data_IF_282489102418
#
_entry.id   IF_282489102418
#
_cell.length_a   1.000
_cell.length_b   1.000
_cell.length_c   1.000
_cell.angle_alpha   90.00
_cell.angle_beta   90.00
_cell.angle_gamma   90.00
#
_symmetry.space_group_name_H-M   'P 1'
#
loop_
_entity.id
_entity.type
_entity.pdbx_description
1 polymer ?
#
# COMPACT_ATOMS: atom_id res chain seq x y z
N UNK A 1 23.23 -18.33 -30.38
CA UNK A 1 24.28 -17.51 -29.98
C UNK A 1 24.43 -17.96 -28.15
N UNK A 2 25.45 -18.58 -27.89
CA UNK A 2 26.02 -18.34 -26.41
C UNK A 2 25.97 -17.58 -25.38
N UNK A 3 24.90 -17.51 -24.64
CA UNK A 3 25.18 -16.86 -23.21
C UNK A 3 25.67 -16.60 -22.00
N UNK A 4 26.44 -17.71 -21.82
CA UNK A 4 26.88 -18.12 -20.26
C UNK A 4 26.12 -18.79 -19.68
N UNK A 5 24.79 -18.94 -19.78
CA UNK A 5 24.38 -19.91 -18.90
C UNK A 5 23.45 -20.70 -19.55
N UNK A 6 23.01 -21.93 -19.09
CA UNK A 6 21.59 -22.80 -19.45
C UNK A 6 19.82 -21.96 -19.64
N UNK A 7 19.71 -21.99 -20.69
CA UNK A 7 18.29 -20.96 -21.55
C UNK A 7 16.92 -21.78 -20.29
N UNK A 8 17.58 -23.50 -20.55
CA UNK A 8 16.03 -23.94 -19.95
C UNK A 8 16.52 -24.54 -18.57
N UNK A 9 17.42 -23.81 -18.06
CA UNK A 9 17.86 -24.16 -16.29
C UNK A 9 17.17 -22.99 -15.64
N UNK A 10 15.99 -22.75 -14.56
CA UNK A 10 15.63 -21.76 -13.95
C UNK A 10 17.31 -21.26 -12.88
N UNK A 11 17.46 -22.33 -12.42
CA UNK A 11 18.83 -22.11 -11.37
C UNK A 11 20.45 -21.65 -11.86
N UNK A 12 20.60 -22.12 -13.38
CA UNK A 12 21.63 -21.44 -14.21
C UNK A 12 21.28 -20.30 -14.60
N UNK A 13 19.92 -19.83 -14.61
CA UNK A 13 19.70 -18.37 -15.10
C UNK A 13 19.74 -17.28 -13.87
N UNK A 14 19.69 -17.95 -12.40
CA UNK A 14 19.71 -17.61 -11.30
C UNK A 14 21.17 -17.67 -11.09
N UNK A 15 21.99 -18.29 -10.88
CA UNK A 15 23.23 -18.13 -10.77
C UNK A 15 23.89 -17.32 -11.75
N UNK A 16 23.64 -16.98 -12.89
CA UNK A 16 24.47 -16.19 -13.71
C UNK A 16 23.60 -14.59 -13.29
N UNK A 17 22.54 -14.57 -13.03
CA UNK A 17 22.39 -13.40 -12.22
C UNK A 17 22.75 -12.62 -10.74
N UNK A 18 23.17 -13.93 -10.34
CA UNK A 18 23.81 -13.79 -8.88
C UNK A 18 25.55 -12.78 -8.63
N UNK A 19 25.98 -13.33 -10.52
CA UNK A 19 26.58 -12.60 -10.49
C UNK A 19 26.61 -10.86 -10.61
N UNK A 20 25.46 -10.08 -10.63
CA UNK A 20 25.41 -8.91 -10.56
C UNK A 20 25.03 -8.67 -8.66
N UNK A 21 25.12 -9.60 -7.72
CA UNK A 21 25.14 -9.30 -7.00
C UNK A 21 26.40 -8.29 -6.24
N UNK A 22 26.46 -7.55 -5.99
CA UNK A 22 27.48 -6.20 -4.88
C UNK A 22 27.94 -5.43 -6.33
N UNK A 23 27.51 -5.63 -7.33
CA UNK A 23 27.63 -4.48 -8.58
C UNK A 23 26.84 -3.58 -8.86
N UNK A 24 26.78 -2.48 -9.33
CA UNK A 24 25.86 -1.20 -9.86
C UNK A 24 26.02 -1.46 -10.99
N UNK A 25 24.76 -1.01 -11.84
CA UNK A 25 24.43 -1.08 -12.89
C UNK A 25 25.38 -0.77 -14.13
N UNK A 26 26.11 0.39 -13.82
CA UNK A 26 27.55 0.80 -14.20
C UNK A 26 28.44 0.09 -14.47
N UNK A 27 28.54 -1.02 -13.52
CA UNK A 27 29.21 -2.03 -13.83
C UNK A 27 28.88 -3.37 -15.20
N UNK A 28 27.75 -3.50 -15.00
CA UNK A 28 27.13 -4.28 -16.01
C UNK A 28 27.29 -3.16 -17.94
N UNK A 29 27.15 -2.52 -17.46
CA UNK A 29 27.57 -1.56 -19.10
C UNK A 29 29.35 -1.92 -19.23
N UNK A 30 30.13 -1.74 -18.44
CA UNK A 30 31.20 -1.73 -18.15
C UNK A 30 32.00 -3.12 -18.48
N UNK A 31 31.29 -4.30 -18.14
CA UNK A 31 31.84 -5.58 -18.51
C UNK A 31 31.14 -6.74 -19.18
N UNK A 32 30.08 -5.46 -20.56
CA UNK A 32 29.03 -6.63 -21.27
C UNK A 32 30.17 -6.15 -22.49
N UNK A 33 30.13 -7.63 -23.21
CA UNK A 33 30.54 -7.66 -24.24
C UNK A 33 29.94 -6.88 -25.35
N UNK A 34 28.90 -6.17 -25.52
CA UNK A 34 28.68 -5.46 -26.24
C UNK A 34 29.25 -3.88 -26.32
N UNK A 35 30.28 -3.69 -25.88
CA UNK A 35 31.47 -2.42 -25.76
C UNK A 35 30.13 -1.19 -25.97
N UNK A 36 29.77 -0.70 -24.89
CA UNK A 36 29.32 0.77 -24.26
C UNK A 36 29.97 1.65 -24.16
N UNK A 37 30.43 2.33 -24.97
CA UNK A 37 31.11 3.46 -24.65
C UNK A 37 30.45 4.69 -23.07
N UNK A 38 31.43 5.34 -22.69
CA UNK A 38 30.59 6.36 -21.33
C UNK A 38 30.46 6.76 -22.04
N UNK A 39 30.47 7.97 -23.02
CA UNK A 39 29.52 9.12 -23.61
C UNK A 39 28.28 8.52 -23.80
N UNK A 40 27.61 6.94 -24.06
CA UNK A 40 26.09 6.33 -24.74
C UNK A 40 25.38 6.49 -23.17
N UNK A 41 26.64 6.25 -22.11
CA UNK A 41 25.59 5.64 -20.81
C UNK A 41 23.99 6.86 -20.55
N UNK A 42 24.32 8.13 -20.85
CA UNK A 42 23.51 9.41 -20.40
C UNK A 42 22.49 9.27 -21.64
N UNK A 43 22.99 8.70 -23.15
CA UNK A 43 21.58 8.42 -23.79
C UNK A 43 21.07 7.00 -23.78
N UNK A 44 21.85 5.69 -22.89
CA UNK A 44 21.08 4.94 -22.65
C UNK A 44 20.16 5.32 -21.55
N UNK A 45 20.39 5.57 -20.20
CA UNK A 45 19.57 6.15 -19.05
C UNK A 45 18.59 6.76 -19.28
N UNK A 46 18.54 8.15 -20.42
CA UNK A 46 17.75 8.87 -21.01
C UNK A 46 16.47 8.23 -21.89
N UNK A 47 16.84 7.07 -22.71
CA UNK A 47 16.16 6.37 -23.85
C UNK A 47 15.09 5.33 -23.05
N UNK A 48 15.75 4.83 -22.45
CA UNK A 48 15.11 3.41 -21.63
C UNK A 48 13.94 4.12 -20.31
N UNK A 49 13.23 4.53 -20.89
CA UNK A 49 11.96 4.95 -20.16
C UNK A 49 11.70 4.47 -18.29
N UNK A 50 10.90 4.94 -17.66
CA UNK A 50 10.04 4.28 -16.09
C UNK A 50 10.67 2.80 -16.46
N UNK A 51 11.35 2.36 -15.90
CA UNK A 51 11.52 0.75 -16.14
C UNK A 51 12.86 0.55 -17.14
N UNK A 52 13.84 1.34 -16.93
CA UNK A 52 15.04 1.68 -17.55
C UNK A 52 16.35 0.48 -17.30
N UNK A 53 16.01 0.08 -15.66
CA UNK A 53 17.30 -0.72 -15.80
C UNK A 53 16.93 -2.63 -15.03
N UNK A 54 15.54 -2.72 -16.04
CA UNK A 54 15.54 -3.57 -16.39
C UNK A 54 15.68 -4.17 -17.63
N UNK A 55 15.02 -3.00 -18.56
CA UNK A 55 15.77 -3.18 -20.25
C UNK A 55 17.23 -3.26 -19.71
N UNK A 56 18.22 -2.79 -19.16
CA UNK A 56 19.69 -2.49 -18.95
C UNK A 56 20.20 -4.02 -18.47
N UNK A 57 19.15 -4.25 -17.30
CA UNK A 57 20.07 -5.91 -17.22
C UNK A 57 19.53 -6.92 -18.33
N UNK A 58 18.61 -6.73 -19.04
CA UNK A 58 18.05 -8.01 -20.08
C UNK A 58 19.01 -7.81 -21.13
N UNK A 59 19.58 -6.70 -21.86
CA UNK A 59 19.91 -6.43 -22.53
C UNK A 59 21.55 -6.55 -22.57
N UNK A 60 22.06 -5.92 -21.79
CA UNK A 60 23.63 -6.21 -20.97
C UNK A 60 24.14 -7.18 -20.37
N UNK A 61 23.06 -7.74 -19.24
CA UNK A 61 23.28 -9.05 -18.53
C UNK A 61 23.29 -10.00 -19.54
N UNK A 62 21.67 -10.30 -19.20
CA UNK A 62 20.88 -11.69 -20.29
C UNK A 62 21.12 -11.84 -21.57
N UNK A 63 21.65 -10.80 -22.32
CA UNK A 63 21.76 -10.54 -23.52
C UNK A 63 20.47 -11.48 -24.09
N UNK A 64 19.18 -10.24 -23.56
CA UNK A 64 17.52 -10.60 -24.64
C UNK A 64 17.67 -8.98 -24.85
N UNK A 65 17.16 -9.24 -26.05
CA UNK A 65 16.35 -7.78 -26.66
C UNK A 65 15.15 -7.43 -25.77
N UNK A 66 15.07 -5.91 -24.96
CA UNK A 66 13.91 -6.06 -24.28
C UNK A 66 12.43 -6.22 -25.81
N UNK A 67 11.37 -6.86 -25.15
CA UNK A 67 9.91 -7.19 -25.67
C UNK A 67 8.77 -6.84 -24.88
N UNK A 68 8.19 -7.14 -26.07
CA UNK A 68 6.92 -6.76 -25.08
C UNK A 68 5.85 -8.00 -24.96
N UNK A 69 6.36 -9.26 -25.20
CA UNK A 69 5.59 -10.27 -25.01
C UNK A 69 5.13 -10.84 -24.02
N UNK A 70 3.63 -11.43 -23.70
CA UNK A 70 3.14 -12.17 -23.31
C UNK A 70 3.66 -13.28 -22.60
N UNK A 71 4.85 -14.03 -23.15
CA UNK A 71 5.81 -14.89 -22.22
C UNK A 71 6.38 -14.10 -21.16
N UNK A 72 6.88 -15.50 -20.24
CA UNK A 72 8.27 -15.03 -19.81
C UNK A 72 9.47 -14.64 -20.53
N UNK A 73 10.05 -13.94 -19.62
CA UNK A 73 11.63 -13.10 -20.57
C UNK A 73 12.66 -14.54 -20.79
N UNK A 74 12.61 -15.43 -20.26
CA UNK A 74 12.90 -16.66 -20.26
C UNK A 74 11.91 -17.97 -20.86
N UNK A 75 11.58 -17.72 -21.65
CA UNK A 75 10.39 -18.83 -22.67
C UNK A 75 11.17 -20.20 -22.34
N UNK A 76 11.97 -20.39 -22.25
CA UNK A 76 12.02 -22.01 -22.43
C UNK A 76 12.38 -22.56 -20.75
N UNK A 77 12.83 -21.45 -19.70
CA UNK A 77 13.23 -22.23 -18.31
C UNK A 77 11.59 -21.56 -17.61
N UNK A 78 11.15 -20.99 -18.06
CA UNK A 78 9.06 -20.29 -17.43
C UNK A 78 9.93 -19.39 -16.75
N UNK A 79 10.84 -18.77 -16.86
CA UNK A 79 10.95 -17.33 -16.10
C UNK A 79 10.68 -15.90 -16.29
N UNK A 80 10.03 -15.23 -15.44
CA UNK A 80 9.96 -13.58 -15.71
C UNK A 80 11.23 -12.69 -15.13
N UNK A 81 11.79 -11.89 -15.59
CA UNK A 81 12.86 -11.48 -14.74
C UNK A 81 11.95 -10.00 -14.35
N UNK A 82 12.51 -9.82 -13.29
CA UNK A 82 11.75 -8.27 -12.46
C UNK A 82 13.31 -7.56 -11.65
N UNK A 83 13.52 -6.31 -11.90
CA UNK A 83 14.19 -5.66 -11.13
C UNK A 83 13.81 -4.17 -10.33
N UNK A 84 13.54 -4.76 -8.60
CA UNK A 84 12.90 -4.11 -7.93
C UNK A 84 13.83 -3.25 -6.90
N UNK A 85 13.46 -1.95 -6.66
CA UNK A 85 13.68 -1.11 -6.19
C UNK A 85 13.80 -1.21 -3.85
N UNK A 86 14.68 -1.19 -3.31
CA UNK A 86 14.25 -0.53 -2.06
C UNK A 86 14.65 0.26 -1.50
N UNK A 87 14.75 0.71 -0.22
CA UNK A 87 15.51 2.01 0.49
C UNK A 87 15.78 1.46 2.14
N UNK A 88 16.58 2.77 2.71
CA UNK A 88 16.68 2.28 3.83
C UNK A 88 15.37 3.38 4.51
N UNK A 89 14.57 2.83 5.49
CA UNK A 89 13.42 4.12 6.38
C UNK A 89 15.13 4.97 7.75
N UNK A 90 14.37 6.16 8.05
CA UNK A 90 14.83 6.91 9.04
C UNK A 90 15.08 5.45 10.11
N UNK A 91 14.63 4.85 10.69
CA UNK A 91 14.83 3.63 11.80
C UNK A 91 15.71 2.52 10.92
N UNK A 92 16.67 3.03 10.14
CA UNK A 92 17.35 1.98 9.25
C UNK A 92 17.12 0.45 8.94
N UNK A 93 15.71 0.40 9.13
CA UNK A 93 14.87 -0.91 8.46
C UNK A 93 15.02 -0.72 7.05
N UNK A 94 14.85 -1.90 6.40
CA UNK A 94 14.46 -1.79 4.79
C UNK A 94 13.16 -1.80 4.74
N UNK A 95 12.79 -1.23 3.49
CA UNK A 95 11.24 -1.35 2.78
C UNK A 95 11.47 -1.31 0.51
N UNK A 96 10.58 -1.75 0.50
CA UNK A 96 10.14 -1.55 -0.81
C UNK A 96 10.56 -0.61 -1.10
N UNK A 97 10.73 0.17 -2.02
CA UNK A 97 10.15 1.85 -2.88
C UNK A 97 9.38 1.98 -3.26
N UNK A 98 8.88 0.83 -3.97
CA UNK A 98 7.71 0.89 -4.84
C UNK A 98 6.75 -0.77 -5.28
N UNK A 99 5.73 -0.48 -5.23
CA UNK A 99 4.89 -1.96 -6.19
C UNK A 99 5.46 -2.90 -6.99
N UNK A 100 5.58 -3.97 -7.06
CA UNK A 100 6.34 -4.76 -8.48
C UNK A 100 5.34 -5.13 -8.80
N UNK A 101 4.94 -4.08 -10.39
CA UNK A 101 4.49 -4.25 -11.49
C UNK A 101 4.73 -5.65 -12.55
N UNK A 102 3.57 -6.38 -13.11
CA UNK A 102 3.32 -7.44 -13.87
C UNK A 102 3.29 -7.15 -14.93
N UNK A 103 2.38 -7.75 -15.84
CA UNK A 103 1.46 -8.01 -16.90
C UNK A 103 0.42 -7.01 -17.05
N UNK A 104 -0.01 -6.76 -17.88
CA UNK A 104 -1.53 -5.90 -18.42
C UNK A 104 -2.29 -6.60 -18.01
N UNK A 105 -3.80 -6.34 -17.23
CA UNK A 105 -4.81 -6.68 -17.08
C UNK A 105 -5.57 -6.57 -18.70
N UNK A 106 -5.85 -7.61 -19.74
CA UNK A 106 -6.55 -7.49 -20.35
C UNK A 106 -8.24 -7.79 -20.28
N UNK A 107 -8.72 -6.47 -19.78
CA UNK A 107 -10.39 -6.88 -20.05
C UNK A 107 -11.33 -8.48 -20.38
N UNK A 108 -11.13 -8.06 -21.81
CA UNK A 108 -11.74 -9.16 -22.68
C UNK A 108 -11.41 -10.46 -22.48
N UNK A 109 -10.12 -10.85 -22.13
CA UNK A 109 -9.37 -12.22 -21.84
C UNK A 109 -9.60 -12.84 -20.69
N UNK A 110 -9.16 -11.83 -19.38
CA UNK A 110 -9.21 -12.29 -18.11
C UNK A 110 -10.56 -13.24 -17.81
N UNK A 111 -12.12 -12.96 -18.50
CA UNK A 111 -13.01 -13.33 -18.09
C UNK A 111 -13.12 -14.76 -18.68
N UNK A 112 -12.28 -15.15 -19.60
CA UNK A 112 -12.45 -16.58 -20.15
C UNK A 112 -11.48 -17.26 -19.72
N UNK A 113 -10.07 -16.77 -18.79
CA UNK A 113 -9.42 -17.81 -18.18
C UNK A 113 -9.29 -18.06 -16.70
N UNK A 114 -9.02 -19.44 -16.46
CA UNK A 114 -8.68 -19.63 -15.05
C UNK A 114 -7.55 -19.39 -14.69
N UNK A 115 -7.27 -19.35 -12.94
CA UNK A 115 -6.18 -18.78 -12.19
C UNK A 115 -5.11 -20.09 -13.02
N UNK A 116 -5.36 -21.11 -12.95
CA UNK A 116 -4.02 -21.78 -13.77
C UNK A 116 -3.20 -21.52 -14.97
N UNK A 117 -4.48 -21.31 -16.07
CA UNK A 117 -4.19 -21.05 -17.34
C UNK A 117 -4.12 -19.73 -17.44
N UNK A 118 -4.02 -18.66 -16.80
CA UNK A 118 -4.35 -17.72 -16.59
C UNK A 118 -2.71 -16.99 -17.54
N UNK A 119 -2.92 -15.42 -18.32
CA UNK A 119 -1.39 -15.08 -18.32
C UNK A 119 -1.07 -14.25 -17.15
N UNK A 120 -1.50 -14.50 -16.23
CA UNK A 120 -1.02 -13.86 -14.86
C UNK A 120 -0.05 -15.05 -14.44
N UNK A 121 -0.75 -15.86 -14.24
CA UNK A 121 0.16 -17.37 -13.70
C UNK A 121 1.22 -17.73 -14.47
N UNK A 122 0.95 -17.99 -15.98
CA UNK A 122 1.73 -18.52 -17.07
C UNK A 122 3.05 -17.63 -16.59
N UNK A 123 2.54 -16.03 -17.00
CA UNK A 123 3.83 -15.13 -16.91
C UNK A 123 4.80 -15.06 -15.32
N UNK A 124 4.17 -15.35 -14.78
CA UNK A 124 5.03 -14.60 -13.21
C UNK A 124 5.01 -16.30 -12.38
N UNK A 125 4.88 -17.42 -12.25
CA UNK A 125 4.55 -18.12 -11.57
C UNK A 125 5.86 -18.33 -10.64
N UNK A 126 7.40 -17.96 -11.77
CA UNK A 126 8.28 -17.77 -11.25
C UNK A 126 9.74 -16.82 -11.74
N UNK A 127 9.73 -15.98 -10.93
CA UNK A 127 10.74 -14.75 -11.04
C UNK A 127 11.72 -14.55 -10.61
N UNK A 128 12.91 -14.45 -11.46
CA UNK A 128 14.13 -13.85 -10.91
C UNK A 128 14.06 -12.42 -10.98
N UNK A 129 13.96 -12.32 -8.97
CA UNK A 129 14.04 -11.10 -8.72
C UNK A 129 15.09 -10.55 -8.34
N UNK A 130 16.03 -9.24 -8.58
CA UNK A 130 16.86 -8.61 -8.95
C UNK A 130 16.59 -7.23 -7.81
N UNK A 131 17.00 -6.96 -6.66
CA UNK A 131 16.94 -6.00 -5.68
C UNK A 131 17.90 -5.00 -5.76
N UNK A 132 18.04 -3.64 -6.15
CA UNK A 132 18.88 -2.42 -5.41
C UNK A 132 18.23 -1.58 -4.72
N UNK A 133 19.63 -1.15 -4.18
CA UNK A 133 19.42 0.00 -2.87
C UNK A 133 19.08 1.13 -4.16
N UNK A 134 17.90 1.93 -3.66
CA UNK A 134 17.61 3.25 -4.09
C UNK A 134 18.31 4.14 -3.10
N UNK A 135 18.75 5.22 -3.54
CA UNK A 135 19.49 6.53 -2.64
C UNK A 135 19.06 7.88 -3.60
N UNK A 136 18.43 8.69 -3.10
CA UNK A 136 18.31 9.88 -3.71
C UNK A 136 19.20 10.63 -4.33
N UNK A 137 20.46 10.58 -3.59
CA UNK A 137 21.53 11.26 -3.95
C UNK A 137 22.86 10.71 -4.86
N UNK A 138 22.49 9.50 -5.71
CA UNK A 138 23.10 9.01 -6.72
C UNK A 138 22.45 9.13 -7.79
N UNK A 139 23.26 8.56 -8.69
CA UNK A 139 22.93 8.19 -10.09
C UNK A 139 22.00 7.23 -10.42
N UNK A 140 21.37 6.96 -11.24
CA UNK A 140 20.39 5.37 -11.11
C UNK A 140 21.44 3.95 -11.71
N UNK A 141 22.46 4.86 -12.11
CA UNK A 141 23.60 3.59 -12.51
C UNK A 141 24.15 2.91 -11.64
N UNK A 142 24.47 4.08 -10.29
CA UNK A 142 25.43 3.91 -9.51
C UNK A 142 24.58 3.25 -8.47
N UNK A 143 23.04 3.32 -8.41
CA UNK A 143 22.58 1.67 -7.72
C UNK A 143 23.21 0.21 -7.41
N UNK A 144 23.75 0.01 -6.58
CA UNK A 144 24.04 -1.31 -5.94
C UNK A 144 22.97 -2.21 -5.58
N UNK A 145 23.23 -3.08 -6.78
CA UNK A 145 22.60 -4.41 -6.64
C UNK A 145 22.73 -5.60 -5.77
N UNK A 146 22.04 -5.45 -4.57
CA UNK A 146 21.98 -6.31 -3.21
C UNK A 146 22.05 -7.31 -3.23
N UNK A 147 20.80 -8.27 -3.81
CA UNK A 147 20.33 -9.80 -4.00
C UNK A 147 19.58 -9.73 -5.43
N UNK A 148 19.84 -11.41 -5.95
CA UNK A 148 19.31 -11.82 -6.91
C UNK A 148 18.56 -13.36 -6.38
N UNK A 149 17.97 -13.66 -6.54
CA UNK A 149 16.86 -15.16 -6.75
C UNK A 149 15.89 -15.38 -7.13
N UNK A 150 15.32 -16.57 -7.55
CA UNK A 150 14.42 -16.93 -8.07
C UNK A 150 13.45 -16.73 -6.94
N UNK A 151 12.07 -16.87 -7.60
CA UNK A 151 10.76 -16.03 -6.28
C UNK A 151 9.79 -16.97 -6.87
N UNK A 152 9.42 -17.87 -6.31
CA UNK A 152 8.16 -19.15 -6.48
C UNK A 152 7.16 -18.26 -4.82
N UNK A 153 5.40 -18.10 -5.47
CA UNK A 153 4.82 -17.65 -4.33
C UNK A 153 4.74 -19.21 -2.85
N UNK A 154 4.93 -18.11 -2.17
CA UNK A 154 4.56 -19.38 -0.67
C UNK A 154 3.28 -19.84 -0.60
N UNK A 155 2.99 -21.18 -0.66
CA UNK A 155 1.67 -21.65 -0.81
C UNK A 155 0.47 -21.16 -0.32
N UNK A 156 0.62 -20.11 0.54
CA UNK A 156 -0.04 -19.33 1.89
C UNK A 156 -0.24 -18.79 1.03
N UNK A 157 0.82 -17.83 0.58
CA UNK A 157 0.54 -16.51 0.08
C UNK A 157 -0.67 -16.61 -1.71
N UNK A 158 -0.04 -17.96 -1.88
CA UNK A 158 -0.61 -18.31 -3.54
C UNK A 158 -2.38 -18.36 -3.35
N UNK A 159 -2.10 -18.61 -2.16
CA UNK A 159 -4.00 -19.26 -1.55
C UNK A 159 -4.85 -17.66 -1.94
N UNK A 160 -4.09 -16.42 -1.25
CA UNK A 160 -4.66 -15.14 -0.93
C UNK A 160 -4.22 -14.53 -2.62
N UNK A 161 -3.37 -14.59 -3.25
CA UNK A 161 -3.20 -14.41 -4.59
C UNK A 161 -4.33 -14.70 -5.53
N UNK A 162 -4.49 -16.25 -5.72
CA UNK A 162 -5.66 -16.52 -6.46
C UNK A 162 -7.04 -15.85 -6.00
N UNK A 163 -7.43 -15.74 -4.77
CA UNK A 163 -8.44 -15.01 -4.33
C UNK A 163 -8.44 -13.01 -5.05
N UNK A 164 -7.40 -12.82 -4.75
CA UNK A 164 -7.50 -11.43 -5.61
C UNK A 164 -7.70 -11.50 -6.88
N UNK A 165 -7.08 -12.32 -7.27
CA UNK A 165 -7.26 -12.47 -9.10
C UNK A 165 -8.05 -12.75 -9.40
N UNK A 166 -9.16 -13.75 -8.44
CA UNK A 166 -10.27 -13.92 -8.83
C UNK A 166 -11.35 -13.19 -8.57
N UNK A 167 -10.81 -11.83 -7.31
CA UNK A 167 -11.93 -10.48 -7.47
C UNK A 167 -11.88 -9.35 -8.43
N UNK A 168 -10.48 -9.57 -9.00
CA UNK A 168 -10.66 -9.04 -10.12
C UNK A 168 -11.25 -9.45 -11.22
N UNK A 169 -10.97 -10.44 -11.91
CA UNK A 169 -11.93 -10.89 -12.57
C UNK A 169 -13.52 -10.84 -12.16
N UNK A 170 -14.03 -11.52 -11.23
CA UNK A 170 -15.22 -10.81 -10.97
C UNK A 170 -15.91 -9.45 -11.38
N UNK A 171 -14.69 -8.69 -10.46
CA UNK A 171 -15.73 -6.92 -10.88
C UNK A 171 -15.22 -7.08 -12.62
N UNK A 172 -15.06 -7.32 -13.87
CA UNK A 172 -14.80 -7.13 -14.67
C UNK A 172 -15.82 -7.90 -15.60
N UNK A 173 -16.13 -9.49 -14.79
CA UNK A 173 -17.27 -9.94 -15.04
C UNK A 173 -18.64 -9.03 -14.61
N UNK A 174 -18.54 -8.31 -13.69
CA UNK A 174 -20.05 -7.70 -13.05
C UNK A 174 -19.95 -6.28 -14.18
N UNK A 175 -19.56 -6.38 -15.41
CA UNK A 175 -19.23 -4.89 -16.15
C UNK A 175 -18.34 -3.43 -15.24
N UNK A 176 -17.92 -3.59 -14.24
CA UNK A 176 -17.37 -2.78 -12.93
C UNK A 176 -15.60 -2.66 -12.94
N UNK A 177 -15.23 -3.00 -14.60
CA UNK A 177 -13.87 -3.08 -14.92
C UNK A 177 -13.02 -1.24 -14.49
N UNK A 178 -14.21 -0.23 -14.95
CA UNK A 178 -13.77 1.07 -14.41
C UNK A 178 -13.71 1.12 -13.05
N UNK A 179 -14.30 0.68 -12.15
CA UNK A 179 -14.49 0.31 -10.62
C UNK A 179 -13.18 -0.15 -9.84
N UNK A 180 -12.60 -1.02 -10.54
CA UNK A 180 -11.26 -1.59 -10.30
C UNK A 180 -10.49 -0.99 -9.48
N UNK A 181 -10.09 -1.36 -8.46
CA UNK A 181 -9.21 -0.32 -7.57
C UNK A 181 -8.05 -1.31 -7.03
N UNK A 182 -6.87 -0.48 -6.44
CA UNK A 182 -5.63 -1.94 -6.27
C UNK A 182 -6.03 -2.07 -4.51
N UNK A 183 -6.99 -1.12 -4.01
CA UNK A 183 -7.98 -1.85 -2.75
C UNK A 183 -8.68 -2.57 -2.57
N UNK A 184 -9.24 -3.24 -3.90
CA UNK A 184 -10.15 -4.22 -3.39
C UNK A 184 -9.37 -5.48 -3.05
N UNK A 185 -8.13 -5.86 -3.03
CA UNK A 185 -7.50 -7.10 -3.09
C UNK A 185 -6.43 -6.72 -2.07
N UNK A 186 -6.05 -7.98 -1.80
CA UNK A 186 -4.82 -7.90 -0.33
C UNK A 186 -3.35 -7.96 -1.17
N UNK A 187 -3.00 -8.78 -1.73
CA UNK A 187 -1.52 -8.63 -2.03
C UNK A 187 -1.38 -8.63 -3.70
N UNK A 188 -2.18 -9.30 -4.37
CA UNK A 188 -2.69 -9.10 -6.13
C UNK A 188 -3.23 -7.82 -6.41
N UNK A 189 -2.65 -6.51 -6.54
CA UNK A 189 -3.23 -5.42 -7.10
C UNK A 189 -3.45 -4.96 -7.95
N UNK A 190 -4.32 -4.18 -9.10
CA UNK A 190 -4.62 -3.91 -10.27
C UNK A 190 -4.28 -2.59 -10.39
N UNK A 191 -3.17 -2.17 -10.77
CA UNK A 191 -2.83 -0.82 -10.46
C UNK A 191 -3.12 0.14 -12.17
N UNK A 192 -2.82 1.58 -12.16
CA UNK A 192 -3.60 2.02 -13.48
C UNK A 192 -2.13 2.01 -13.89
N UNK A 193 -1.74 1.95 -15.43
CA UNK A 193 -1.36 1.95 -16.25
C UNK A 193 -1.30 2.91 -17.15
N UNK A 194 -0.58 4.20 -16.74
CA UNK A 194 -1.45 5.52 -17.79
C UNK A 194 -2.42 6.67 -17.11
N UNK A 195 -2.03 7.91 -17.66
CA UNK A 195 -2.80 8.94 -16.83
C UNK A 195 -3.71 9.07 -17.98
N UNK A 196 -4.03 8.88 -19.09
CA UNK A 196 -4.87 9.87 -20.40
C UNK A 196 -5.89 8.86 -20.38
N UNK A 197 -6.42 9.67 -21.08
CA UNK A 197 -7.75 9.75 -21.56
C UNK A 197 -6.99 8.12 -23.35
N UNK A 198 -5.64 8.10 -23.74
CA UNK A 198 -5.10 7.01 -24.43
C UNK A 198 -5.08 5.77 -23.64
N UNK A 199 -5.19 5.90 -22.27
CA UNK A 199 -4.94 4.63 -21.63
C UNK A 199 -6.64 3.85 -21.13
N UNK A 200 -7.38 4.24 -21.68
CA UNK A 200 -8.93 3.87 -21.46
C UNK A 200 -9.12 2.50 -22.48
N UNK A 201 -9.21 1.41 -21.89
CA UNK A 201 -9.51 0.16 -22.52
C UNK A 201 -11.26 -0.01 -22.17
N UNK A 202 -11.65 -0.99 -23.35
CA UNK A 202 -12.86 -1.40 -23.31
C UNK A 202 -13.04 -2.98 -22.53
N UNK A 203 -14.18 -2.84 -22.06
CA UNK A 203 -14.50 -4.20 -20.91
C UNK A 203 -16.05 -5.15 -21.67
N UNK A 204 -15.47 -6.36 -21.47
CA UNK A 204 -16.60 -7.04 -22.06
C UNK A 204 -18.19 -6.85 -22.16
N UNK A 205 -18.44 -6.53 -20.73
CA UNK A 205 -19.75 -6.33 -20.18
C UNK A 205 -20.36 -4.35 -19.48
N UNK A 206 -19.80 -4.10 -20.46
CA UNK A 206 -20.28 -2.68 -20.01
C UNK A 206 -19.27 -1.85 -21.14
N UNK A 207 -20.40 -0.76 -22.12
CA UNK A 207 -19.98 0.59 -22.31
C UNK A 207 -19.09 1.15 -21.80
N UNK A 208 -19.18 1.27 -20.72
CA UNK A 208 -18.49 2.52 -19.60
C UNK A 208 -16.64 1.77 -19.87
N UNK A 209 -15.65 2.83 -20.73
CA UNK A 209 -14.41 2.43 -20.91
C UNK A 209 -13.82 2.56 -19.16
N UNK A 210 -12.50 1.19 -19.34
CA UNK A 210 -12.06 1.24 -17.91
C UNK A 210 -10.57 1.90 -18.28
N UNK A 211 -10.31 2.88 -17.80
CA UNK A 211 -8.65 2.45 -17.65
C UNK A 211 -8.01 1.63 -17.66
N UNK A 212 -6.73 1.15 -18.34
CA UNK A 212 -5.69 0.15 -18.27
C UNK A 212 -5.29 -0.01 -17.00
N UNK A 213 -5.44 -1.18 -16.66
CA UNK A 213 -4.74 -1.71 -15.21
C UNK A 213 -3.26 -3.19 -15.48
N UNK A 214 -2.52 -3.04 -14.69
CA UNK A 214 -1.68 -3.98 -14.50
C UNK A 214 -1.61 -4.91 -13.61
N UNK A 215 -1.38 -6.24 -13.43
CA UNK A 215 -1.19 -7.04 -12.16
C UNK A 215 -0.14 -6.57 -11.45
N UNK A 216 0.04 -6.04 -10.19
CA UNK A 216 1.20 -5.77 -9.64
C UNK A 216 1.13 -6.48 -7.78
N UNK A 217 2.33 -7.12 -7.17
CA UNK A 217 2.60 -7.30 -5.69
C UNK A 217 2.74 -5.79 -5.18
N UNK A 218 1.70 -5.52 -4.31
CA UNK A 218 2.01 -4.56 -3.84
C UNK A 218 3.00 -4.25 -2.80
N UNK A 219 3.57 -2.72 -2.81
CA UNK A 219 4.97 -2.06 -2.06
C UNK A 219 5.05 -2.88 -0.82
N UNK A 220 3.75 -3.11 0.13
CA UNK A 220 3.86 -4.05 1.68
C UNK A 220 4.35 -5.32 1.38
N UNK A 221 3.69 -5.66 0.54
CA UNK A 221 3.86 -7.08 0.30
C UNK A 221 5.47 -7.30 -0.05
N UNK A 222 6.06 -6.21 -1.09
CA UNK A 222 7.43 -6.83 -1.38
C UNK A 222 8.46 -6.14 -0.05
N UNK A 223 7.96 -5.32 0.37
CA UNK A 223 8.60 -5.03 1.69
C UNK A 223 8.56 -5.97 2.79
N UNK A 224 7.56 -6.80 2.75
CA UNK A 224 7.80 -8.17 3.86
C UNK A 224 8.57 -8.98 3.24
N UNK A 225 8.61 -8.89 2.30
CA UNK A 225 9.26 -10.20 1.09
C UNK A 225 11.07 -9.89 1.20
N UNK A 226 11.10 -8.54 0.75
CA UNK A 226 12.25 -8.07 0.99
C UNK A 226 12.91 -8.32 2.66
N UNK A 227 12.29 -8.29 3.68
CA UNK A 227 12.86 -8.30 4.77
C UNK A 227 13.22 -10.00 5.07
N UNK A 228 12.00 -10.43 5.01
CA UNK A 228 12.29 -12.24 4.81
C UNK A 228 13.78 -12.14 4.16
N UNK A 229 14.16 -11.93 3.45
CA UNK A 229 14.80 -12.83 2.43
C UNK A 229 15.80 -11.97 3.09
N UNK A 230 16.62 -10.26 3.07
CA UNK A 230 17.72 -9.82 3.38
C UNK A 230 17.82 -10.24 5.28
N UNK A 231 16.85 -9.70 5.69
CA UNK A 231 17.21 -9.21 7.22
C UNK A 231 16.39 -11.00 7.67
N UNK A 232 15.98 -11.79 7.41
CA UNK A 232 15.37 -13.10 8.26
C UNK A 232 14.78 -12.83 9.27
N UNK A 233 13.84 -11.56 9.20
CA UNK A 233 12.45 -11.36 9.86
C UNK A 233 10.87 -12.18 9.44
N UNK A 234 10.80 -12.84 10.98
CA UNK A 234 9.70 -13.78 10.68
C UNK A 234 8.93 -12.99 11.65
N UNK A 235 7.34 -13.13 10.98
CA UNK A 235 6.59 -12.83 11.25
C UNK A 235 5.33 -13.37 11.55
N UNK A 236 4.46 -13.15 12.78
CA UNK A 236 3.48 -13.97 13.14
C UNK A 236 2.64 -14.41 12.50
N UNK A 237 2.01 -14.99 11.92
CA UNK A 237 0.85 -15.36 11.33
C UNK A 237 -0.46 -15.95 12.16
N UNK A 238 -1.66 -14.83 11.41
CA UNK A 238 -3.13 -14.88 12.17
C UNK A 238 -3.93 -15.94 11.82
N UNK A 239 -3.40 -17.04 9.95
CA UNK A 239 -3.78 -17.86 9.51
C UNK A 239 -3.12 -18.75 9.60
N UNK A 240 -3.43 -20.19 8.68
CA UNK A 240 -2.46 -20.90 8.33
C UNK A 240 -3.30 -21.11 6.89
N UNK A 241 -2.30 -22.72 6.48
CA UNK A 241 -2.89 -22.79 4.99
C UNK A 241 -4.14 -23.27 4.83
N UNK A 242 -4.54 -24.47 5.89
CA UNK A 242 -6.33 -25.28 5.24
C UNK A 242 -7.55 -24.11 5.53
N UNK A 243 -6.75 -22.86 6.52
CA UNK A 243 -7.83 -21.46 6.54
C UNK A 243 -8.60 -21.08 5.36
N UNK A 244 -6.78 -20.75 4.58
CA UNK A 244 -7.16 -19.94 3.50
C UNK A 244 -7.26 -20.73 2.30
N UNK A 245 -7.07 -22.09 1.76
CA UNK A 245 -8.51 -22.90 1.09
C UNK A 245 -9.61 -22.91 0.75
N UNK A 246 -10.15 -22.98 2.23
CA UNK A 246 -11.87 -22.28 2.25
C UNK A 246 -12.26 -20.65 2.20
N UNK A 247 -11.46 -19.72 3.43
CA UNK A 247 -11.74 -18.81 4.10
C UNK A 247 -10.85 -17.47 3.40
N UNK A 248 -10.97 -16.50 2.63
CA UNK A 248 -10.71 -15.25 2.56
C UNK A 248 -9.77 -14.46 3.82
N UNK A 249 -8.94 -13.39 3.88
CA UNK A 249 -8.42 -12.88 5.07
C UNK A 249 -9.41 -12.27 5.70
N UNK A 250 -10.59 -11.69 4.87
CA UNK A 250 -11.69 -11.02 5.31
C UNK A 250 -12.41 -11.89 5.95
N UNK A 251 -12.62 -13.38 5.52
CA UNK A 251 -13.76 -13.96 6.45
C UNK A 251 -13.15 -14.54 7.70
N UNK A 252 -11.81 -15.01 7.41
CA UNK A 252 -10.64 -15.39 8.53
C UNK A 252 -10.92 -14.59 9.77
N UNK A 253 -10.79 -13.07 9.58
CA UNK A 253 -10.96 -12.07 10.25
C UNK A 253 -11.97 -11.88 10.87
N UNK A 254 -13.29 -11.63 9.98
CA UNK A 254 -14.46 -11.70 10.35
C UNK A 254 -14.94 -13.05 11.49
N UNK A 255 -14.47 -13.64 11.21
CA UNK A 255 -15.08 -15.44 12.40
C UNK A 255 -13.85 -15.24 13.29
N UNK A 256 -12.92 -14.65 13.59
CA UNK A 256 -11.98 -14.21 15.13
C UNK A 256 -12.39 -13.40 15.63
N UNK A 257 -12.95 -12.17 14.94
CA UNK A 257 -14.22 -10.89 15.79
C UNK A 257 -14.94 -11.45 16.49
N UNK A 258 -15.57 -12.46 15.82
CA UNK A 258 -17.57 -12.56 16.01
C UNK A 258 -17.50 -13.16 17.52
N UNK A 259 -16.96 -13.70 17.86
CA UNK A 259 -17.25 -14.30 19.78
C UNK A 259 -17.75 -13.44 20.33
N UNK A 260 -16.84 -12.06 19.98
CA UNK A 260 -16.94 -10.68 21.28
C UNK A 260 -17.99 -9.78 20.74
N UNK A 261 -18.64 -9.22 19.72
CA UNK A 261 -19.63 -8.94 19.60
C UNK A 261 -20.39 -8.62 20.75
N UNK A 262 -21.03 -7.31 21.19
CA UNK A 262 -21.54 -7.04 22.32
C UNK A 262 -20.82 -7.33 23.82
N UNK A 263 -19.76 -7.69 23.62
CA UNK A 263 -18.74 -7.41 25.10
C UNK A 263 -18.36 -6.38 24.81
N UNK A 264 -17.80 -5.75 26.26
CA UNK A 264 -17.22 -4.96 26.76
C UNK A 264 -15.84 -5.08 26.52
N UNK A 265 -15.05 -3.86 26.54
CA UNK A 265 -13.53 -4.13 26.34
C UNK A 265 -12.78 -4.97 27.81
N UNK A 266 -13.45 -4.90 28.76
CA UNK A 266 -13.18 -5.79 30.16
C UNK A 266 -13.45 -7.42 30.07
N UNK A 267 -14.80 -7.12 29.46
CA UNK A 267 -14.98 -8.78 29.09
C UNK A 267 -14.28 -9.12 27.93
N UNK A 268 -13.93 -9.02 26.93
CA UNK A 268 -13.13 -9.40 25.98
C UNK A 268 -11.56 -9.78 26.82
N UNK A 269 -11.35 -8.76 27.57
CA UNK A 269 -10.05 -8.84 28.12
C UNK A 269 -9.86 -10.27 28.81
N UNK A 270 -10.88 -10.32 29.64
CA UNK A 270 -11.39 -11.90 30.72
C UNK A 270 -11.02 -12.84 29.55
N UNK A 271 -12.16 -13.05 28.82
CA UNK A 271 -12.15 -14.11 27.93
C UNK A 271 -10.93 -14.63 26.71
N UNK A 272 -9.91 -13.66 26.38
CA UNK A 272 -8.64 -13.83 26.16
C UNK A 272 -7.39 -13.82 27.27
N UNK A 273 -7.74 -13.88 28.45
CA UNK A 273 -6.98 -13.77 29.66
C UNK A 273 -5.87 -12.78 29.50
N UNK A 274 -6.20 -11.75 29.18
CA UNK A 274 -5.79 -10.66 29.36
C UNK A 274 -5.98 -9.34 31.08
N UNK A 275 -4.86 -8.86 31.42
CA UNK A 275 -5.48 -8.00 32.45
C UNK A 275 -5.65 -6.47 31.97
N UNK A 276 -6.71 -6.14 32.27
CA UNK A 276 -7.48 -5.19 31.48
C UNK A 276 -6.82 -3.69 32.42
N UNK A 277 -6.79 -2.94 31.92
CA UNK A 277 -6.67 -1.34 32.08
C UNK A 277 -7.02 -0.61 31.78
N UNK A 278 -8.24 -0.12 32.11
CA UNK A 278 -9.20 1.14 31.93
C UNK A 278 -8.40 2.42 31.19
N UNK A 279 -7.65 2.80 31.67
CA UNK A 279 -6.42 3.96 31.00
C UNK A 279 -5.08 3.45 30.40
N UNK A 280 -4.61 2.69 29.77
CA UNK A 280 -3.90 1.80 29.06
C UNK A 280 -4.18 2.48 27.22
N UNK A 281 -3.13 2.94 27.09
CA UNK A 281 -3.39 3.42 25.78
C UNK A 281 -2.98 2.23 24.37
N UNK A 282 -2.67 1.28 25.12
CA UNK A 282 -2.47 -0.11 24.03
C UNK A 282 -3.24 -1.32 24.65
N UNK A 283 -4.34 -1.00 25.48
CA UNK A 283 -5.23 -2.04 25.61
C UNK A 283 -5.84 -2.53 24.28
N UNK A 284 -6.53 -1.82 23.34
CA UNK A 284 -7.28 -2.17 22.07
C UNK A 284 -6.79 -2.90 21.68
N UNK A 285 -5.07 -2.23 20.85
CA UNK A 285 -3.79 -3.21 20.15
C UNK A 285 -4.09 -4.36 20.49
N UNK A 286 -3.82 -4.90 22.27
CA UNK A 286 -3.32 -6.09 22.77
C UNK A 286 -4.75 -7.04 22.89
N UNK A 287 -6.20 -6.66 22.48
CA UNK A 287 -6.95 -7.06 22.65
C UNK A 287 -7.10 -7.75 21.44
N UNK A 288 -7.01 -6.60 20.28
CA UNK A 288 -7.13 -6.95 18.44
C UNK A 288 -5.80 -8.13 18.77
N UNK A 289 -4.95 -8.25 18.85
CA UNK A 289 -3.90 -9.46 18.84
C UNK A 289 -4.20 -10.18 19.46
N UNK A 290 -4.94 -10.54 20.25
CA UNK A 290 -5.28 -11.84 21.45
C UNK A 290 -6.61 -12.39 21.16
N UNK A 291 -7.06 -11.85 20.24
CA UNK A 291 -8.82 -12.41 19.70
C UNK A 291 -8.26 -12.65 18.44
N UNK A 292 -6.97 -12.35 18.13
CA UNK A 292 -6.71 -13.09 16.06
C UNK A 292 -5.93 -14.25 17.01
N UNK A 293 -5.67 -14.56 18.54
CA UNK A 293 -4.65 -15.91 18.82
C UNK A 293 -3.50 -15.08 18.98
N UNK A 294 -3.59 -13.88 18.65
CA UNK A 294 -1.75 -13.62 18.88
C UNK A 294 -1.02 -12.86 19.80
N UNK A 295 0.28 -13.39 21.14
CA UNK A 295 0.53 -12.63 22.30
C UNK A 295 1.94 -12.05 21.90
N UNK A 296 1.95 -11.36 22.84
CA UNK A 296 3.29 -10.05 22.78
C UNK A 296 3.55 -9.65 21.43
N UNK A 297 2.77 -9.65 20.15
CA UNK A 297 3.14 -8.86 19.34
C UNK A 297 2.56 -7.94 18.37
N UNK A 298 3.29 -6.93 18.19
CA UNK A 298 2.30 -5.84 17.62
C UNK A 298 1.67 -5.89 16.16
N UNK A 299 0.30 -5.35 15.78
CA UNK A 299 -0.38 -5.41 14.96
C UNK A 299 0.02 -5.57 12.97
N UNK A 300 1.21 -4.49 13.26
CA UNK A 300 2.31 -4.30 12.48
C UNK A 300 3.38 -5.42 11.95
N UNK A 301 3.24 -6.58 12.97
CA UNK A 301 4.22 -7.87 12.54
C UNK A 301 3.40 -9.09 12.55
N UNK A 302 2.28 -8.72 12.19
CA UNK A 302 1.19 -9.99 12.05
C UNK A 302 1.32 -9.70 10.05
N UNK A 303 1.84 -10.86 9.89
CA UNK A 303 2.50 -11.18 8.21
C UNK A 303 1.56 -11.29 7.24
N UNK A 304 0.20 -11.12 7.30
CA UNK A 304 -0.95 -11.04 6.43
C UNK A 304 -1.39 -9.46 6.85
N UNK A 305 -1.17 -9.19 7.43
CA UNK A 305 -1.40 -7.50 8.08
C UNK A 305 -0.25 -6.43 7.21
N UNK A 306 0.92 -7.32 7.57
CA UNK A 306 2.31 -6.53 6.82
C UNK A 306 1.77 -6.27 5.52
N UNK A 307 1.84 -7.64 4.68
CA UNK A 307 1.35 -7.91 3.38
C UNK A 307 0.74 -7.31 2.33
N UNK A 308 -1.02 -7.21 3.20
CA UNK A 308 -1.69 -6.36 2.59
C UNK A 308 -2.21 -4.73 2.83
N UNK A 309 -0.85 -4.62 3.92
CA UNK A 309 -0.90 -2.95 4.53
C UNK A 309 -1.94 -2.57 5.26
N UNK A 310 -2.37 -3.48 6.24
CA UNK A 310 -3.87 -3.75 7.06
C UNK A 310 -3.69 -2.66 8.21
N UNK A 311 -3.97 -1.88 8.63
CA UNK A 311 -3.46 -0.66 9.45
C UNK A 311 -5.56 -0.59 10.16
N UNK A 312 -5.01 -0.47 11.18
CA UNK A 312 -6.05 -0.58 12.80
C UNK A 312 -6.84 0.85 13.06
N UNK A 313 -8.00 1.11 13.06
CA UNK A 313 -8.09 2.20 13.20
C UNK A 313 -9.61 2.18 14.79
N UNK A 314 -9.30 2.60 16.22
CA UNK A 314 -10.62 2.35 16.85
C UNK A 314 -11.37 3.10 16.51
N UNK A 315 -12.63 2.99 16.64
CA UNK A 315 -13.72 3.85 15.95
C UNK A 315 -14.98 3.31 17.30
N UNK A 316 -15.34 4.88 18.31
CA UNK A 316 -16.24 4.39 19.15
C UNK A 316 -17.35 5.65 18.64
N UNK A 317 -18.87 4.89 18.88
CA UNK A 317 -19.88 5.21 18.14
C UNK A 317 -20.44 6.05 19.38
N UNK A 318 -21.36 6.89 18.88
CA UNK A 318 -22.46 7.78 19.90
C UNK A 318 -23.35 6.45 19.76
N UNK A 319 -24.68 6.52 20.49
CA UNK A 319 -25.86 5.97 19.97
C UNK A 319 -26.74 5.86 18.74
N UNK A 320 -26.31 6.77 18.21
CA UNK A 320 -26.93 7.55 16.94
C UNK A 320 -26.39 7.08 15.76
N UNK A 321 -24.82 5.91 16.18
CA UNK A 321 -24.01 5.62 15.17
C UNK A 321 -22.82 6.38 14.54
N UNK A 322 -22.98 8.08 15.27
CA UNK A 322 -22.25 8.34 14.43
C UNK A 322 -20.78 8.39 15.24
N UNK A 323 -19.65 8.38 14.96
CA UNK A 323 -18.26 8.57 15.49
C UNK A 323 -17.96 9.71 16.56
N UNK A 324 -17.90 9.74 17.74
CA UNK A 324 -17.09 10.65 18.79
C UNK A 324 -16.64 11.35 18.23
N UNK A 325 -15.40 11.15 17.60
CA UNK A 325 -14.19 12.26 17.42
C UNK A 325 -14.10 12.09 15.74
N UNK A 326 -13.62 13.15 15.34
CA UNK A 326 -13.09 12.96 14.12
C UNK A 326 -11.73 11.77 13.70
N UNK A 327 -11.51 11.50 12.85
CA UNK A 327 -9.89 10.59 12.55
C UNK A 327 -9.06 11.22 11.85
N UNK A 328 -8.43 11.58 12.91
CA UNK A 328 -6.75 11.70 12.19
C UNK A 328 -5.91 10.55 11.38
N UNK A 329 -5.63 11.06 10.30
CA UNK A 329 -4.82 9.96 9.61
C UNK A 329 -3.31 10.33 8.94
N UNK A 330 -2.76 11.03 8.65
CA UNK A 330 -1.62 11.26 8.08
C UNK A 330 -1.20 13.01 8.51
N UNK A 331 -0.42 13.16 9.19
CA UNK A 331 0.63 14.47 9.31
C UNK A 331 0.96 14.90 7.94
N UNK A 332 0.61 16.35 8.00
CA UNK A 332 0.87 17.24 6.98
C UNK A 332 2.31 17.53 6.72
N UNK A 333 3.16 16.66 5.38
CA UNK A 333 4.65 17.34 4.85
C UNK A 333 4.75 18.07 4.06
N UNK A 334 4.36 19.48 4.41
CA UNK A 334 4.19 20.94 3.57
C UNK A 334 5.24 20.60 2.38
N UNK A 335 6.06 20.57 2.76
CA UNK A 335 7.29 20.22 1.75
C UNK A 335 7.22 19.65 0.20
N UNK A 336 6.96 18.11 1.05
CA UNK A 336 6.22 17.08 -0.05
C UNK A 336 4.77 17.73 -0.58
N UNK A 337 4.04 18.29 -0.04
CA UNK A 337 2.81 18.62 -0.27
C UNK A 337 3.25 20.08 -1.72
N UNK A 338 4.01 21.04 -1.82
CA UNK A 338 4.66 22.19 -2.44
C UNK A 338 5.72 21.30 -3.53
N UNK A 339 5.91 20.37 -3.59
CA UNK A 339 6.81 19.33 -4.77
C UNK A 339 5.95 18.60 -5.30
N UNK A 340 4.87 17.81 -5.16
CA UNK A 340 4.50 16.51 -5.65
C UNK A 340 3.12 17.05 -6.44
N UNK A 341 2.94 16.08 -7.34
CA UNK A 341 1.72 16.31 -8.23
C UNK A 341 0.63 15.55 -7.60
N UNK A 342 -0.82 15.39 -7.46
CA UNK A 342 -1.72 15.02 -6.77
C UNK A 342 -1.46 13.37 -7.34
N UNK A 343 -1.42 12.40 -8.51
CA UNK A 343 -1.03 11.43 -9.14
C UNK A 343 -0.16 10.81 -8.29
N UNK A 344 1.41 11.15 -8.29
CA UNK A 344 2.41 10.68 -7.38
C UNK A 344 2.38 10.93 -5.86
N UNK A 345 1.43 11.98 -5.48
CA UNK A 345 0.78 12.76 -3.96
C UNK A 345 1.32 11.01 -2.62
N UNK A 346 2.37 11.24 -1.78
CA UNK A 346 2.09 11.17 -0.50
C UNK A 346 0.61 10.63 -0.09
N UNK A 347 -0.05 11.77 0.12
CA UNK A 347 -1.63 11.45 0.98
C UNK A 347 -2.11 10.38 -0.10
N UNK A 348 -2.47 10.59 -1.85
CA UNK A 348 -3.02 9.54 -2.34
C UNK A 348 -2.36 8.07 -2.17
N UNK A 349 -1.57 7.97 -2.13
CA UNK A 349 -0.49 6.56 -2.41
C UNK A 349 -0.75 6.01 -1.29
N UNK A 350 -0.93 6.65 0.12
CA UNK A 350 -1.45 6.34 1.67
C UNK A 350 -2.68 5.78 1.43
N UNK A 351 -3.76 6.49 0.93
CA UNK A 351 -4.94 5.55 0.55
C UNK A 351 -5.28 4.79 -0.34
N UNK A 352 -4.62 4.61 -1.08
CA UNK A 352 -4.92 3.16 -2.31
C UNK A 352 -3.99 2.26 -1.78
N UNK A 353 -2.77 2.21 -1.22
CA UNK A 353 -1.92 1.20 -0.11
C UNK A 353 -2.67 0.66 0.94
N UNK A 354 -3.64 1.47 1.76
CA UNK A 354 -3.73 0.92 2.78
C UNK A 354 -4.97 0.49 3.31
N UNK A 355 -5.46 -0.50 3.71
CA UNK A 355 -6.95 -1.16 4.28
C UNK A 355 -7.14 -0.83 5.29
N UNK A 356 -7.68 -0.18 5.85
CA UNK A 356 -8.45 0.10 7.52
C UNK A 356 -9.47 -1.22 8.12
N UNK A 357 -8.84 -1.81 9.03
CA UNK A 357 -9.53 -2.18 9.95
C UNK A 357 -10.27 -1.46 11.11
N UNK A 358 -11.31 -1.10 10.81
CA UNK A 358 -12.02 -0.51 11.60
C UNK A 358 -12.41 -1.57 12.90
N UNK A 359 -11.95 -1.09 14.18
CA UNK A 359 -12.35 -1.86 15.26
C UNK A 359 -13.30 -1.20 16.13
N UNK A 360 -14.79 -1.48 15.89
CA UNK A 360 -15.79 -0.25 16.31
C UNK A 360 -16.45 -0.72 17.81
N UNK A 361 -16.42 0.05 18.88
CA UNK A 361 -17.32 0.51 19.74
C UNK A 361 -18.72 1.13 19.77
N UNK A 362 -19.40 1.45 20.58
CA UNK A 362 -20.55 1.61 20.53
C UNK A 362 -20.81 1.94 21.86
N UNK A 363 -21.57 2.99 21.97
CA UNK A 363 -22.52 3.07 23.28
C UNK A 363 -23.65 3.15 23.52
N UNK A 364 -24.64 2.68 24.26
CA UNK A 364 -25.84 2.38 24.26
C UNK A 364 -26.46 3.56 24.87
N UNK A 365 -26.11 4.50 25.70
CA UNK A 365 -26.09 5.60 26.46
C UNK A 365 -25.49 6.98 25.73
N UNK A 366 -25.92 8.25 26.11
CA UNK A 366 -25.14 9.19 25.48
C UNK A 366 -24.73 9.61 27.23
N UNK A 367 -23.61 10.35 27.13
CA UNK A 367 -22.78 11.17 28.01
C UNK A 367 -23.80 11.61 28.80
N UNK A 368 -24.93 12.25 28.72
CA UNK A 368 -25.67 13.16 29.70
C UNK A 368 -26.67 12.53 30.37
N UNK A 369 -26.76 10.95 29.76
CA UNK A 369 -27.61 9.71 30.48
C UNK A 369 -26.90 9.19 31.62
N UNK A 370 -25.79 9.10 31.04
CA UNK A 370 -24.68 8.07 31.87
C UNK A 370 -23.11 8.59 31.83
N UNK A 371 -22.75 9.24 32.57
CA UNK A 371 -21.24 9.83 32.74
C UNK A 371 -20.17 8.31 32.83
N UNK A 372 -20.76 7.79 33.28
CA UNK A 372 -19.33 6.33 33.37
C UNK A 372 -20.00 4.81 31.95
N UNK A 373 -20.74 5.57 31.07
CA UNK A 373 -21.07 4.88 30.08
C UNK A 373 -19.89 3.94 29.92
N UNK A 374 -20.44 2.63 29.14
CA UNK A 374 -19.07 1.89 28.58
C UNK A 374 -19.59 1.11 27.27
N UNK A 375 -18.72 1.42 26.67
CA UNK A 375 -18.88 1.19 24.71
C UNK A 375 -18.54 -0.51 25.06
N UNK A 376 -19.78 -1.24 24.10
CA UNK A 376 -19.71 -2.52 23.57
C UNK A 376 -18.97 -2.63 22.41
N UNK A 377 -18.34 -3.92 22.17
CA UNK A 377 -17.92 -3.97 21.21
C UNK A 377 -18.68 -4.51 20.07
N UNK A 378 -19.43 -3.66 18.86
CA UNK A 378 -19.78 -4.09 17.69
C UNK A 378 -19.62 -5.03 16.94
N UNK A 379 -18.02 -5.07 16.95
CA UNK A 379 -17.46 -5.57 15.30
C UNK A 379 -16.02 -4.84 14.79
N UNK A 380 -16.31 -4.91 13.46
CA UNK A 380 -14.93 -4.75 12.87
C UNK A 380 -15.20 -4.89 11.29
N UNK A 381 -15.00 -3.54 10.80
CA UNK A 381 -15.29 -3.18 9.30
C UNK A 381 -13.77 -3.51 8.81
N UNK A 382 -13.39 -4.01 7.52
CA UNK A 382 -11.96 -3.92 6.71
C UNK A 382 -12.90 -2.87 5.19
N UNK A 383 -12.44 -1.85 5.38
CA UNK A 383 -12.58 -0.55 4.41
C UNK A 383 -11.49 0.04 3.69
N UNK A 384 -11.79 0.26 2.33
CA UNK A 384 -10.35 1.20 1.46
C UNK A 384 -11.57 2.73 1.36
N UNK A 385 -10.34 3.54 1.07
CA UNK A 385 -11.20 4.34 0.62
C UNK A 385 -11.46 4.68 -0.65
N UNK A 386 -12.83 4.33 -1.00
CA UNK A 386 -13.07 4.57 -2.43
C UNK A 386 -12.12 5.83 -3.12
N UNK A 387 -11.80 4.86 -4.31
CA UNK A 387 -11.38 5.88 -5.33
C UNK A 387 -11.58 7.42 -5.99
N UNK A 388 -13.39 7.37 -6.30
CA UNK A 388 -13.82 8.05 -6.63
C UNK A 388 -13.73 9.11 -5.40
N UNK A 389 -14.10 8.64 -4.46
CA UNK A 389 -13.79 9.82 -2.75
C UNK A 389 -12.60 10.15 -2.75
N UNK A 390 -11.66 9.23 -3.36
CA UNK A 390 -10.13 9.92 -3.32
C UNK A 390 -9.88 10.71 -3.95
N UNK A 391 -10.41 10.88 -5.48
CA UNK A 391 -9.83 11.49 -7.07
C UNK A 391 -10.66 12.62 -7.12
N UNK A 392 -11.57 12.54 -6.08
CA UNK A 392 -12.87 14.34 -5.67
C UNK A 392 -12.18 14.70 -4.52
N UNK A 393 -12.84 14.39 -3.60
CA UNK A 393 -13.11 14.97 -1.76
C UNK A 393 -11.79 15.15 -1.25
N UNK A 394 -10.74 13.99 -1.29
CA UNK A 394 -9.70 13.89 -0.92
C UNK A 394 -8.47 14.91 -1.77
N UNK A 395 -8.81 14.94 -2.96
CA UNK A 395 -8.14 15.80 -4.18
C UNK A 395 -8.39 17.33 -4.03
N UNK A 396 -9.91 17.58 -3.63
CA UNK A 396 -10.07 18.93 -3.30
C UNK A 396 -9.23 19.35 -2.06
N UNK A 397 -8.99 18.64 -0.85
CA UNK A 397 -8.39 18.95 0.21
C UNK A 397 -7.18 19.21 -0.41
N UNK A 398 -6.35 18.41 -0.31
CA UNK A 398 -4.84 18.14 -1.32
C UNK A 398 -4.50 19.84 -2.35
N UNK A 399 -5.19 19.86 -3.39
CA UNK A 399 -5.15 21.03 -4.12
C UNK A 399 -5.65 22.45 -3.85
N UNK A 400 -6.16 22.39 -2.48
CA UNK A 400 -6.51 23.65 -1.26
C UNK A 400 -5.44 23.57 -1.13
N UNK A 401 -5.00 22.80 -0.07
CA UNK A 401 -3.32 23.07 0.80
C UNK A 401 -2.51 23.09 -0.09
N UNK A 402 -1.96 22.83 -1.70
CA UNK A 402 -1.19 23.12 -2.35
C UNK A 402 -0.93 24.21 -2.98
N UNK A 403 -2.10 24.67 -3.18
CA UNK A 403 -2.75 26.46 -3.43
C UNK A 403 -2.49 27.22 -2.33
N UNK A 404 -2.54 27.28 -1.05
CA UNK A 404 -2.17 27.74 0.12
C UNK A 404 -0.65 27.90 0.36
N UNK A 405 0.16 26.91 0.38
CA UNK A 405 1.59 26.47 0.24
C UNK A 405 2.06 27.35 -0.36
N UNK A 406 1.34 27.12 -1.64
CA UNK A 406 2.55 28.19 -2.91
C UNK A 406 1.88 29.78 -3.29
N UNK A 407 0.94 29.86 -2.45
CA UNK A 407 0.40 31.70 -2.37
C UNK A 407 0.39 32.75 -1.35
N UNK A 408 0.81 31.07 -0.32
CA UNK A 408 0.89 32.11 1.07
C UNK A 408 -0.36 31.49 2.13
N UNK A 409 0.11 31.19 3.14
CA UNK A 409 -0.83 30.60 3.96
C UNK A 409 -1.05 31.59 5.30
N UNK A 410 -2.39 31.92 5.27
CA UNK A 410 -2.63 33.35 6.15
C UNK A 410 -2.81 32.73 7.68
N UNK A 411 -1.78 33.41 8.33
CA UNK A 411 -1.51 32.51 9.62
C UNK A 411 -2.04 34.22 10.82
N UNK A 412 -3.03 34.14 11.56
CA UNK A 412 -4.00 34.87 12.37
C UNK A 412 -3.51 34.32 14.18
N UNK A 413 -3.43 35.35 14.70
CA UNK A 413 -3.52 35.22 16.46
C UNK A 413 -4.84 35.41 16.68
N UNK A 414 -6.01 34.68 17.50
CA UNK A 414 -7.09 35.01 17.89
C UNK A 414 -7.49 34.71 19.68
N UNK A 415 -7.90 35.67 20.02
CA UNK A 415 -7.83 35.67 21.42
C UNK A 415 -8.99 34.57 21.42
N UNK A 416 -9.06 33.41 22.26
CA UNK A 416 -10.05 32.38 22.84
C UNK A 416 -10.13 32.71 24.37
N UNK A 417 -10.80 33.34 25.36
CA UNK A 417 -10.74 33.13 26.71
C UNK A 417 -9.79 34.00 26.59
N UNK A 418 -8.63 33.22 27.92
CA UNK A 418 -7.33 33.50 28.23
C UNK A 418 -6.36 33.23 27.33
N UNK A 419 -6.55 32.35 26.19
CA UNK A 419 -5.38 32.11 25.75
C UNK A 419 -5.35 32.56 23.97
N UNK A 420 -4.16 32.89 23.49
CA UNK A 420 -3.87 33.30 22.30
C UNK A 420 -3.99 31.92 21.29
N UNK A 421 -4.71 31.90 20.30
CA UNK A 421 -4.97 30.85 19.47
C UNK A 421 -4.61 31.09 17.97
N UNK A 422 -3.41 30.42 17.70
CA UNK A 422 -3.26 30.66 16.17
C UNK A 422 -4.45 29.72 15.16
N UNK A 423 -5.11 30.39 14.73
CA UNK A 423 -5.74 30.33 13.31
C UNK A 423 -5.18 30.40 12.52
N UNK A 424 -5.85 29.76 11.22
CA UNK A 424 -4.81 29.71 9.76
C UNK A 424 -6.30 29.46 8.62
N UNK A 425 -5.88 29.95 7.20
CA UNK A 425 -7.09 29.55 6.07
C UNK A 425 -6.90 27.87 5.67
N UNK A 426 -6.36 26.98 6.23
CA UNK A 426 -6.23 25.70 5.54
C UNK A 426 -8.19 24.94 5.83
N UNK A 427 -8.11 24.06 4.72
CA UNK A 427 -9.41 23.37 4.76
C UNK A 427 -10.44 22.95 5.91
N UNK A 428 -10.92 23.39 6.73
CA UNK A 428 -11.60 23.61 7.78
C UNK A 428 -12.82 21.83 7.65
N UNK A 429 -13.57 22.21 8.72
CA UNK A 429 -14.73 20.96 8.89
C UNK A 429 -15.80 20.97 8.15
N UNK A 430 -15.96 21.96 8.02
CA UNK A 430 -17.22 22.24 7.03
C UNK A 430 -16.62 22.30 5.18
N UNK A 431 -15.56 22.49 5.24
CA UNK A 431 -14.78 22.49 3.68
C UNK A 431 -15.56 21.20 2.27
N UNK A 432 -15.50 19.96 2.92
CA UNK A 432 -16.36 19.07 1.65
C UNK A 432 -17.27 18.28 2.28
N UNK A 433 -17.30 18.03 3.83
CA UNK A 433 -17.90 16.87 4.24
C UNK A 433 -17.27 15.67 4.61
N UNK A 434 -15.83 15.27 3.60
CA UNK A 434 -15.37 14.04 4.06
C UNK A 434 -13.80 14.31 4.81
N UNK A 435 -13.10 15.37 4.39
CA UNK A 435 -11.80 15.46 5.48
C UNK A 435 -11.74 17.04 4.96
N UNK A 436 -10.84 17.39 6.47
CA UNK A 436 -10.25 18.99 6.71
C UNK A 436 -9.07 18.51 7.50
N UNK A 437 -7.93 19.59 7.53
CA UNK A 437 -7.20 20.06 8.17
C UNK A 437 -7.46 20.81 9.64
N UNK A 438 -6.56 20.37 10.52
CA UNK A 438 -6.57 20.22 11.91
C UNK A 438 -5.24 19.88 12.42
N UNK A 439 -4.73 20.86 13.54
CA UNK A 439 -3.11 20.56 13.98
C UNK A 439 -3.78 19.01 14.83
N UNK A 440 -2.58 18.54 14.91
CA UNK A 440 -1.87 17.39 15.53
C UNK A 440 -0.97 17.33 15.88
N UNK A 441 -0.67 18.46 16.88
CA UNK A 441 0.65 19.14 17.26
C UNK A 441 1.03 18.55 18.99
N UNK A 442 2.34 18.52 19.39
CA UNK A 442 2.11 18.10 20.95
C UNK A 442 1.26 19.56 21.77
N UNK A 443 1.65 20.62 21.29
CA UNK A 443 1.10 22.11 22.01
C UNK A 443 1.45 22.98 20.75
N UNK A 444 0.68 23.69 21.36
CA UNK A 444 0.84 25.23 20.32
C UNK A 444 2.28 25.68 19.75
N UNK A 445 3.28 25.29 20.64
CA UNK A 445 4.97 25.29 20.23
C UNK A 445 5.61 24.28 18.82
N UNK A 446 4.93 23.69 19.01
CA UNK A 446 5.14 21.79 18.35
C UNK A 446 4.74 22.71 16.90
N UNK A 447 5.78 23.21 16.33
CA UNK A 447 5.59 23.69 14.76
C UNK A 447 6.54 23.58 13.62
N UNK A 448 6.20 23.41 12.37
CA UNK A 448 6.85 23.28 11.38
C UNK A 448 6.78 24.25 10.32
N UNK A 449 7.72 24.34 9.64
CA UNK A 449 8.10 25.31 8.53
C UNK A 449 7.67 25.37 7.49
N UNK A 450 6.67 25.95 6.96
CA UNK A 450 6.40 26.55 5.63
C UNK A 450 7.22 26.40 4.47
N UNK A 451 7.18 26.13 3.59
CA UNK A 451 8.31 26.53 2.10
C UNK A 451 8.39 28.02 2.18
N UNK A 452 7.75 29.38 2.32
CA UNK A 452 7.61 30.57 2.47
C UNK A 452 8.38 30.60 3.39
N UNK A 453 8.49 30.14 4.63
CA UNK A 453 9.59 30.12 6.01
C UNK A 453 8.73 30.73 7.04
N UNK A 454 7.45 30.63 6.82
CA UNK A 454 6.48 30.67 7.78
C UNK A 454 6.18 29.71 8.67
N UNK A 455 6.33 29.75 10.41
CA UNK A 455 6.07 28.96 11.22
C UNK A 455 4.57 28.67 11.58
N UNK A 456 4.04 27.23 11.24
CA UNK A 456 2.65 26.91 11.77
C UNK A 456 2.57 25.70 12.73
N UNK A 457 1.61 25.56 13.48
CA UNK A 457 1.14 24.31 14.09
C UNK A 457 1.51 23.21 13.38
N UNK A 458 1.94 21.73 13.41
CA UNK A 458 2.10 20.79 13.10
C UNK A 458 0.51 20.22 12.90
N UNK A 459 0.13 20.38 11.11
CA UNK A 459 -1.36 19.69 10.96
C UNK A 459 -1.38 18.32 10.00
N UNK A 460 -2.22 18.09 10.17
CA UNK A 460 -2.81 16.55 10.08
C UNK A 460 -3.78 16.40 9.33
N UNK A 461 -4.23 15.68 8.12
CA UNK A 461 -5.57 15.44 7.51
C UNK A 461 -6.39 14.80 8.51
N UNK A 462 -7.83 14.98 8.49
CA UNK A 462 -8.38 14.10 9.23
C UNK A 462 -9.96 13.96 8.57
N UNK A 463 -10.47 12.59 8.75
CA UNK A 463 -11.74 12.31 8.13
C UNK A 463 -13.14 12.86 8.87
N UNK A 464 -14.11 13.42 8.32
CA UNK A 464 -14.89 13.40 8.95
C UNK A 464 -15.99 11.94 9.86
N UNK A 465 -15.88 12.52 10.67
CA UNK A 465 -16.98 11.70 12.04
C UNK A 465 -18.06 11.58 11.24
N UNK A 466 -18.87 12.38 10.32
CA UNK A 466 -20.44 12.06 9.57
C UNK A 466 -19.86 11.28 8.50
N UNK A 467 -18.56 11.20 7.82
CA UNK A 467 -18.54 10.43 6.68
C UNK A 467 -18.09 8.87 7.13
N UNK A 468 -17.16 8.87 8.15
CA UNK A 468 -16.93 7.55 9.04
C UNK A 468 -18.06 6.76 9.24
N UNK A 469 -18.92 7.55 9.98
CA UNK A 469 -20.38 7.44 10.61
C UNK A 469 -21.08 6.37 8.80
N UNK A 470 -21.21 7.23 8.01
CA UNK A 470 -21.98 6.78 6.68
C UNK A 470 -20.78 5.31 6.51
N UNK A 471 -19.72 5.50 6.20
CA UNK A 471 -18.76 3.82 6.39
C UNK A 471 -19.08 2.74 6.80
N UNK A 472 -19.62 3.21 8.43
CA UNK A 472 -19.50 2.16 9.15
C UNK A 472 -21.00 1.71 9.49
N UNK A 473 -22.42 2.54 8.41
CA UNK A 473 -23.71 2.17 8.58
C UNK A 473 -24.13 0.82 7.36
N UNK A 474 -22.81 0.88 6.56
CA UNK A 474 -22.93 -0.09 5.35
C UNK A 474 -22.77 -1.21 5.77
N UNK A 475 -23.84 -2.59 5.76
CA UNK A 475 -23.27 -3.95 6.05
C UNK A 475 -22.24 -4.37 4.99
#
# INVERSE_FOLDING_TARGET
MYKGYDIYSPKSIEMYGKELESKTFRDILKTSDMVVKEEDYEYLTSTFSKGSLGQLVEKYHFKYEPNSDRNPDFEEAGVELKVTPHKHLKSGKLSAKERLVLNIINYEKIVEEDFETSSFWLKNQLVLLIHYLYENDKDKLDYLIQKVHLYEFPEKDLKVIKKDWNTIKKKVLEGKAHELSEGDTNYLGACTKGASKSSLRTQPFSEQMAMQRAFSLKSSYMTTLLRKIINEDDMVSFSNREELETQSLEELLMEKFKPYIGLTPKEIAKQVNIKYSKNSKHMIPQLISATLGISGTRLNQIDEFAKANIEYKTVRLEPNGTPKEHMSFEQIRFDEVYHETWEDSHLRNRFIDTKFLFVVFQYNETKSENENREPYFRGIKLWNMPEVVLDTKIKEVWEEIHRLVRDGVTIEYKVRGKNRVEANNFPGKDFNGVSHVRPKARDGKDKVKLPDGQMVTKQCYWLDKDFIGKVLKGK
#
